data_IF_751899014659
#
_entry.id   IF_751899014659
#
_cell.length_a   1.000
_cell.length_b   1.000
_cell.length_c   1.000
_cell.angle_alpha   90.00
_cell.angle_beta   90.00
_cell.angle_gamma   90.00
#
_symmetry.space_group_name_H-M   'P 1'
#
loop_
_entity.id
_entity.type
_entity.pdbx_description
1 polymer ?
#
# COMPACT_ATOMS: atom_id res chain seq x y z
N UNK A 1 -13.60 7.67 -0.07
CA UNK A 1 -13.70 6.34 -0.36
C UNK A 1 -14.28 6.07 -1.96
N UNK A 2 -13.63 5.30 -3.00
CA UNK A 2 -14.05 5.59 -3.96
C UNK A 2 -15.52 4.15 -4.39
N UNK A 3 -16.09 4.93 -5.21
CA UNK A 3 -17.95 4.65 -5.66
C UNK A 3 -17.66 4.34 -7.23
N UNK A 4 -17.46 2.88 -7.84
CA UNK A 4 -17.36 2.80 -8.84
C UNK A 4 -18.79 1.99 -9.60
N UNK A 5 -19.81 2.16 -8.56
CA UNK A 5 -20.93 1.37 -9.55
C UNK A 5 -21.43 1.92 -10.43
N UNK A 6 -21.22 2.95 -10.88
CA UNK A 6 -22.06 4.09 -11.89
C UNK A 6 -20.45 4.07 -13.20
N UNK A 7 -19.23 3.70 -12.93
CA UNK A 7 -18.31 4.14 -14.11
C UNK A 7 -18.44 3.25 -14.81
N UNK A 8 -17.78 3.68 -16.43
CA UNK A 8 -17.69 3.35 -17.51
C UNK A 8 -16.24 3.85 -17.95
N UNK A 9 -16.07 2.19 -18.67
CA UNK A 9 -14.44 2.37 -19.40
C UNK A 9 -14.72 2.79 -20.74
N UNK A 10 -14.62 4.06 -21.15
CA UNK A 10 -14.73 4.60 -22.49
C UNK A 10 -13.38 4.50 -23.15
N UNK A 11 -12.70 3.69 -22.40
CA UNK A 11 -11.29 4.03 -23.67
C UNK A 11 -10.47 2.90 -23.02
N UNK A 12 -9.99 2.12 -23.54
CA UNK A 12 -9.14 1.01 -23.31
C UNK A 12 -7.80 0.66 -24.44
N UNK A 13 -6.65 0.28 -23.56
CA UNK A 13 -5.78 -0.07 -24.67
C UNK A 13 -5.08 -1.12 -23.96
N UNK A 14 -4.35 -2.14 -25.06
CA UNK A 14 -3.29 -2.55 -24.21
C UNK A 14 -2.00 -2.78 -25.29
N UNK A 15 -0.77 -2.97 -24.80
CA UNK A 15 0.81 -3.26 -25.35
C UNK A 15 1.16 -4.38 -24.91
N UNK A 16 2.08 -4.51 -25.22
CA UNK A 16 3.17 -6.03 -24.38
C UNK A 16 4.88 -5.24 -24.30
N UNK A 17 4.82 -5.20 -22.64
CA UNK A 17 6.55 -4.68 -22.52
C UNK A 17 7.23 -5.93 -21.38
N UNK A 18 8.23 -5.86 -21.87
CA UNK A 18 9.46 -6.66 -21.75
C UNK A 18 9.58 -6.47 -20.14
N UNK A 19 10.99 -7.22 -20.29
CA UNK A 19 12.18 -6.58 -19.52
C UNK A 19 13.44 -6.30 -20.33
N UNK A 20 14.19 -5.03 -19.48
CA UNK A 20 14.93 -4.52 -20.65
C UNK A 20 15.92 -5.46 -20.44
N UNK A 21 16.83 -5.68 -19.10
CA UNK A 21 17.70 -6.64 -18.99
C UNK A 21 17.98 -7.75 -19.87
N UNK A 22 16.48 -8.64 -20.48
CA UNK A 22 16.62 -9.68 -21.54
C UNK A 22 16.41 -9.25 -22.84
N UNK A 23 16.15 -8.33 -23.16
CA UNK A 23 15.62 -7.85 -24.48
C UNK A 23 14.69 -8.01 -25.19
N UNK A 24 13.75 -7.94 -24.41
CA UNK A 24 12.47 -8.63 -25.03
C UNK A 24 11.45 -7.11 -25.15
N UNK A 25 12.21 -6.07 -25.13
CA UNK A 25 11.32 -4.90 -25.76
C UNK A 25 10.03 -4.87 -25.72
N UNK A 26 9.48 -4.19 -26.70
CA UNK A 26 7.75 -3.45 -26.08
C UNK A 26 7.66 -3.49 -27.70
N UNK A 27 5.94 -4.08 -27.31
CA UNK A 27 5.34 -4.40 -28.90
C UNK A 27 4.18 -3.14 -28.78
N UNK A 28 3.63 -2.22 -29.55
CA UNK A 28 2.59 -1.55 -29.39
C UNK A 28 1.71 -1.93 -30.39
N UNK A 29 0.28 -2.26 -30.80
CA UNK A 29 -0.51 -2.65 -31.81
C UNK A 29 -1.05 -1.60 -32.32
N UNK A 30 -1.19 -1.69 -33.44
CA UNK A 30 -1.06 -0.11 -34.75
C UNK A 30 -2.56 -0.02 -34.17
N UNK A 31 -3.36 -1.02 -33.65
CA UNK A 31 -5.08 -0.10 -33.31
C UNK A 31 -4.95 -1.14 -31.76
N UNK A 32 -4.93 0.38 -30.70
CA UNK A 32 -4.52 -0.28 -29.90
C UNK A 32 -5.88 -0.04 -28.60
N UNK A 33 -6.68 0.35 -29.20
CA UNK A 33 -8.00 0.75 -28.77
C UNK A 33 -8.98 -0.56 -28.76
N UNK A 34 -9.11 -1.44 -27.39
CA UNK A 34 -9.76 -2.79 -27.54
C UNK A 34 -11.40 -2.71 -27.30
N UNK A 35 -12.34 -3.20 -28.56
CA UNK A 35 -13.68 -3.01 -28.23
C UNK A 35 -14.08 -3.91 -27.07
N UNK A 36 -14.97 -3.87 -26.23
CA UNK A 36 -15.49 -4.38 -24.69
C UNK A 36 -16.87 -4.44 -25.27
N UNK A 37 -16.71 -5.92 -24.94
CA UNK A 37 -18.33 -6.18 -25.06
C UNK A 37 -18.48 -5.75 -23.37
N UNK A 38 -19.84 -6.09 -23.14
CA UNK A 38 -20.69 -5.28 -21.58
C UNK A 38 -20.44 -6.51 -20.60
N UNK A 39 -20.41 -7.57 -20.55
CA UNK A 39 -19.49 -9.01 -19.89
C UNK A 39 -18.17 -8.38 -19.30
N UNK A 40 -17.03 -8.44 -20.91
CA UNK A 40 -16.08 -7.92 -20.40
C UNK A 40 -15.70 -6.26 -19.85
N UNK A 41 -16.50 -5.49 -20.16
CA UNK A 41 -16.56 -4.35 -19.47
C UNK A 41 -16.27 -4.33 -17.78
N UNK A 42 -17.56 -4.96 -17.66
CA UNK A 42 -18.10 -5.64 -16.44
C UNK A 42 -16.68 -5.90 -15.56
N UNK A 43 -16.24 -7.10 -16.19
CA UNK A 43 -15.20 -7.69 -15.41
C UNK A 43 -13.73 -7.03 -15.66
N UNK A 44 -13.21 -5.73 -16.19
CA UNK A 44 -12.20 -5.15 -16.49
C UNK A 44 -12.40 -4.14 -15.40
N UNK A 45 -13.81 -3.68 -14.95
CA UNK A 45 -14.08 -2.49 -14.50
C UNK A 45 -13.61 -3.04 -12.93
N UNK A 46 -14.64 -4.26 -12.70
CA UNK A 46 -14.51 -5.00 -10.93
C UNK A 46 -12.75 -4.82 -11.03
N UNK A 47 -12.33 -5.32 -11.64
CA UNK A 47 -10.68 -5.96 -11.66
C UNK A 47 -9.67 -4.30 -11.20
N UNK A 48 -10.14 -3.63 -11.95
CA UNK A 48 -9.32 -2.36 -12.17
C UNK A 48 -9.46 -1.58 -11.00
N UNK A 49 -10.87 -1.72 -10.52
CA UNK A 49 -11.12 -0.51 -9.56
C UNK A 49 -11.26 -0.84 -8.12
N UNK A 50 -12.13 -2.09 -8.61
CA UNK A 50 -12.46 -2.70 -7.06
C UNK A 50 -10.76 -3.05 -6.10
N UNK A 51 -9.69 -3.13 -6.20
CA UNK A 51 -8.42 -2.96 -5.02
C UNK A 51 -8.67 -1.85 -4.80
N UNK A 52 -9.12 -0.54 -5.77
CA UNK A 52 -8.64 0.87 -4.91
C UNK A 52 -10.17 1.45 -4.22
N UNK A 53 -11.18 0.82 -4.10
CA UNK A 53 -11.97 0.87 -3.25
C UNK A 53 -12.09 1.68 -2.12
N UNK A 54 -11.66 0.83 -1.10
CA UNK A 54 -11.05 1.34 0.14
C UNK A 54 -9.67 1.62 0.55
N UNK A 55 -8.85 2.50 -0.92
CA UNK A 55 -7.87 3.34 -0.62
C UNK A 55 -7.97 4.55 0.32
N UNK A 56 -6.84 4.95 1.06
CA UNK A 56 -6.74 6.39 1.67
C UNK A 56 -5.52 6.75 1.55
N UNK A 57 -4.70 5.86 0.92
CA UNK A 57 -3.19 6.16 0.85
C UNK A 57 -3.22 6.94 -1.01
N UNK A 58 -2.60 8.22 -0.59
CA UNK A 58 -2.73 9.04 -2.52
C UNK A 58 -1.43 9.48 -2.47
N UNK A 59 -0.89 9.87 -3.63
CA UNK A 59 -0.06 10.82 -4.17
C UNK A 59 -0.49 11.81 -5.21
N UNK A 60 0.77 12.17 -5.56
CA UNK A 60 1.08 13.60 -6.23
C UNK A 60 2.32 12.74 -7.49
N UNK A 61 2.00 12.90 -8.91
CA UNK A 61 3.12 12.85 -9.53
C UNK A 61 4.31 14.36 -8.66
N UNK A 62 5.45 14.10 -9.09
CA UNK A 62 6.46 14.83 -8.47
C UNK A 62 7.71 14.69 -9.40
N UNK A 63 8.39 15.76 -9.34
CA UNK A 63 9.46 16.11 -9.96
C UNK A 63 10.37 17.42 -9.54
N UNK A 64 11.27 17.61 -9.70
CA UNK A 64 12.13 18.16 -8.77
C UNK A 64 12.44 19.88 -9.13
N UNK A 65 12.09 20.25 -9.89
CA UNK A 65 12.04 21.34 -10.14
C UNK A 65 10.15 22.19 -10.00
N UNK A 66 9.84 20.86 -11.65
CA UNK A 66 8.81 21.77 -11.22
C UNK A 66 7.45 20.43 -11.97
N UNK A 67 6.22 20.10 -11.38
CA UNK A 67 5.57 19.07 -11.81
C UNK A 67 5.56 18.58 -13.49
N UNK A 68 5.33 19.85 -14.06
CA UNK A 68 5.11 20.07 -15.61
C UNK A 68 6.40 19.68 -16.22
N UNK A 69 7.45 19.33 -15.76
CA UNK A 69 8.90 18.59 -16.12
C UNK A 69 8.19 17.07 -15.96
N UNK A 70 6.95 16.30 -14.88
CA UNK A 70 7.36 15.05 -15.51
C UNK A 70 6.64 14.14 -16.48
N UNK A 71 6.95 13.55 -17.27
CA UNK A 71 6.19 13.32 -18.44
C UNK A 71 5.31 12.27 -18.33
N UNK A 72 5.01 11.71 -16.86
CA UNK A 72 3.90 10.94 -17.15
C UNK A 72 2.70 11.93 -16.82
N UNK A 73 3.06 13.04 -15.90
CA UNK A 73 2.22 14.08 -15.94
C UNK A 73 1.74 14.56 -17.17
N UNK A 74 2.76 14.88 -17.85
CA UNK A 74 2.12 15.65 -19.51
C UNK A 74 1.27 14.66 -19.71
N UNK A 75 1.90 13.27 -20.33
CA UNK A 75 0.62 12.28 -20.80
C UNK A 75 -0.78 12.28 -20.29
N UNK A 76 -0.57 12.15 -18.94
CA UNK A 76 -2.23 11.88 -18.27
C UNK A 76 -2.91 13.42 -18.55
N UNK A 77 -2.34 14.34 -18.53
CA UNK A 77 -2.75 15.45 -18.73
C UNK A 77 -3.36 16.22 -20.37
N UNK A 78 -2.53 15.56 -21.31
CA UNK A 78 -2.94 15.22 -22.54
C UNK A 78 -4.06 14.25 -22.57
N UNK A 79 -4.12 13.46 -21.74
CA UNK A 79 -5.50 12.17 -21.88
C UNK A 79 -6.73 13.14 -21.39
N UNK A 80 -6.08 13.64 -20.07
CA UNK A 80 -7.62 14.31 -19.71
C UNK A 80 -8.03 15.36 -20.39
N UNK A 81 -7.56 16.25 -20.98
CA UNK A 81 -7.76 17.47 -21.79
C UNK A 81 -8.48 16.86 -23.17
N UNK A 82 -8.06 15.63 -23.58
CA UNK A 82 -8.92 14.74 -25.06
C UNK A 82 -8.33 13.41 -25.07
N UNK A 83 -9.19 12.54 -24.24
CA UNK A 83 -9.29 11.35 -24.30
C UNK A 83 -9.23 10.50 -25.81
N UNK A 84 -9.46 10.88 -26.46
CA UNK A 84 -9.25 10.47 -27.78
C UNK A 84 -7.65 10.22 -28.22
N UNK A 85 -6.69 10.94 -27.32
CA UNK A 85 -5.42 10.72 -27.85
C UNK A 85 -5.03 9.28 -26.69
N UNK A 86 -6.00 8.73 -26.13
CA UNK A 86 -5.32 7.80 -25.19
C UNK A 86 -4.50 6.69 -26.21
N UNK A 87 -5.14 6.21 -27.57
CA UNK A 87 -4.42 5.30 -28.35
C UNK A 87 -3.03 5.60 -28.13
N UNK A 88 -2.45 6.84 -28.79
CA UNK A 88 -1.03 7.26 -29.02
C UNK A 88 -0.34 7.43 -27.37
N UNK A 89 -1.34 8.15 -27.02
CA UNK A 89 -0.18 8.28 -25.52
C UNK A 89 -0.21 7.06 -24.78
N UNK A 90 -0.49 5.84 -24.68
CA UNK A 90 -0.22 4.20 -24.47
C UNK A 90 0.23 3.69 -25.26
N UNK A 91 0.82 4.17 -25.93
CA UNK A 91 2.68 3.80 -26.87
C UNK A 91 3.46 4.48 -26.25
N UNK A 92 3.76 5.66 -25.90
CA UNK A 92 4.80 6.53 -25.05
C UNK A 92 4.29 5.89 -23.43
N UNK A 93 3.49 5.66 -23.20
CA UNK A 93 3.59 5.18 -21.98
C UNK A 93 4.39 3.98 -21.48
N UNK A 94 4.28 2.97 -22.17
CA UNK A 94 4.07 1.64 -22.98
C UNK A 94 6.09 1.51 -23.11
N UNK A 95 6.43 2.60 -24.05
CA UNK A 95 7.99 2.53 -23.96
C UNK A 95 8.76 3.42 -22.66
N UNK A 96 8.12 4.45 -21.53
CA UNK A 96 8.53 4.85 -20.41
C UNK A 96 8.20 3.56 -19.56
N UNK A 97 7.48 2.76 -19.46
CA UNK A 97 7.74 1.35 -18.29
C UNK A 97 9.06 0.57 -19.08
N UNK A 98 9.13 0.75 -20.16
CA UNK A 98 9.78 -0.71 -20.57
C UNK A 98 11.64 0.45 -20.23
N UNK A 99 11.23 1.96 -19.99
CA UNK A 99 13.10 2.28 -19.71
C UNK A 99 13.03 1.73 -18.15
N UNK A 100 12.28 1.76 -17.30
CA UNK A 100 11.98 1.34 -15.86
C UNK A 100 12.16 0.36 -15.53
N UNK A 101 11.84 -0.74 -16.48
CA UNK A 101 11.70 -2.58 -16.26
C UNK A 101 13.27 -3.23 -16.38
N UNK A 102 14.10 -2.94 -15.28
CA UNK A 102 15.26 -3.18 -15.35
C UNK A 102 15.66 -4.55 -14.65
N UNK A 103 14.46 -4.72 -13.38
CA UNK A 103 15.10 -5.42 -12.53
C UNK A 103 14.72 -7.02 -13.00
N UNK A 104 15.83 -7.99 -12.63
CA UNK A 104 15.25 -9.47 -12.63
C UNK A 104 14.25 -9.82 -12.77
N UNK A 105 13.22 -9.58 -11.29
CA UNK A 105 11.94 -9.77 -10.61
C UNK A 105 11.05 -9.59 -12.02
N UNK A 106 11.18 -8.44 -11.76
CA UNK A 106 10.05 -7.94 -13.34
C UNK A 106 9.72 -8.72 -14.59
N UNK A 107 8.47 -9.55 -14.59
CA UNK A 107 8.19 -10.39 -15.86
C UNK A 107 7.98 -9.38 -17.00
N UNK A 108 7.84 -9.82 -18.17
CA UNK A 108 7.29 -9.40 -19.40
C UNK A 108 5.98 -9.53 -19.26
N UNK A 109 4.96 -8.77 -20.01
CA UNK A 109 3.85 -8.92 -20.10
C UNK A 109 2.90 -7.54 -20.42
N UNK A 110 1.78 -7.62 -20.04
CA UNK A 110 0.35 -6.81 -20.65
C UNK A 110 0.72 -5.80 -19.52
N UNK A 111 0.61 -3.91 -20.49
CA UNK A 111 0.78 -3.28 -19.79
C UNK A 111 -1.24 -2.49 -20.50
N UNK A 112 -1.73 -2.48 -19.63
CA UNK A 112 -3.28 -1.64 -20.02
C UNK A 112 -3.61 -0.20 -19.45
N UNK A 113 -4.10 0.52 -20.46
CA UNK A 113 -4.24 1.85 -19.88
C UNK A 113 -6.09 2.06 -20.08
N UNK A 114 -6.59 2.25 -19.15
CA UNK A 114 -8.11 2.40 -19.13
C UNK A 114 -8.40 4.14 -18.89
N UNK A 115 -9.60 4.63 -19.43
CA UNK A 115 -10.13 5.60 -19.30
C UNK A 115 -11.51 5.26 -18.84
N UNK A 116 -11.45 5.64 -17.21
CA UNK A 116 -12.96 5.64 -16.33
C UNK A 116 -13.63 7.21 -16.52
N UNK A 117 -15.30 6.81 -16.62
CA UNK A 117 -16.22 8.08 -16.55
C UNK A 117 -17.14 7.74 -15.37
N UNK A 118 -17.71 8.43 -14.73
CA UNK A 118 -18.83 8.39 -13.62
C UNK A 118 -17.98 7.64 -12.64
N UNK A 119 -17.07 8.14 -11.87
CA UNK A 119 -16.41 7.48 -10.91
C UNK A 119 -16.87 8.66 -9.69
N UNK A 120 -16.94 7.88 -8.67
CA UNK A 120 -17.47 9.17 -6.99
C UNK A 120 -16.17 8.93 -6.34
N UNK A 121 -15.20 9.46 -5.99
CA UNK A 121 -14.40 9.95 -5.27
C UNK A 121 -14.76 10.75 -3.80
N UNK A 122 -14.53 10.00 -2.52
CA UNK A 122 -15.42 10.66 -1.56
C UNK A 122 -16.62 11.36 -1.52
N UNK A 123 -17.58 11.23 -3.05
CA UNK A 123 -18.89 11.65 -2.79
C UNK A 123 -19.00 12.87 -3.94
N UNK A 124 -17.58 13.29 -4.66
CA UNK A 124 -17.40 14.20 -5.55
C UNK A 124 -17.35 13.52 -6.96
N UNK A 125 -17.52 13.79 -8.29
CA UNK A 125 -17.66 13.01 -9.56
C UNK A 125 -16.18 13.35 -9.83
N UNK A 126 -16.14 12.34 -10.54
CA UNK A 126 -14.58 12.28 -11.34
C UNK A 126 -14.25 11.56 -12.74
N UNK A 127 -13.28 11.75 -13.09
CA UNK A 127 -12.77 10.92 -14.27
C UNK A 127 -11.17 10.36 -13.87
N UNK A 128 -10.91 9.10 -15.04
CA UNK A 128 -9.95 8.83 -13.75
C UNK A 128 -8.96 7.70 -15.18
N UNK A 129 -7.50 8.07 -15.25
CA UNK A 129 -6.85 6.95 -15.81
C UNK A 129 -6.65 5.89 -15.08
N UNK A 130 -6.24 4.59 -15.14
CA UNK A 130 -6.28 3.39 -14.67
C UNK A 130 -4.91 3.17 -15.53
N UNK A 131 -3.60 2.67 -15.63
CA UNK A 131 -2.68 1.88 -15.66
C UNK A 131 -2.79 0.37 -14.61
N UNK A 132 -2.14 -1.00 -15.60
CA UNK A 132 -2.08 -2.07 -15.29
C UNK A 132 -1.26 -2.65 -15.67
N UNK A 133 -0.51 -3.31 -15.18
CA UNK A 133 0.89 -4.20 -15.67
C UNK A 133 0.97 -5.53 -15.33
N UNK A 134 0.71 -6.64 -16.06
CA UNK A 134 0.36 -7.73 -15.84
C UNK A 134 1.87 -8.46 -15.45
N UNK A 135 1.56 -9.42 -14.48
CA UNK A 135 3.23 -9.81 -13.95
C UNK A 135 2.97 -11.06 -14.14
N UNK A 136 1.95 -11.76 -14.07
CA UNK A 136 1.16 -13.33 -13.62
C UNK A 136 0.03 -13.73 -14.27
N UNK A 137 0.30 -14.91 -14.82
CA UNK A 137 -0.78 -15.23 -15.52
C UNK A 137 -1.19 -16.49 -14.73
N UNK A 138 -2.23 -16.94 -14.52
CA UNK A 138 -3.11 -18.17 -14.00
C UNK A 138 -3.78 -19.32 -15.39
N UNK A 139 -2.93 -20.60 -14.91
CA UNK A 139 -3.90 -21.59 -15.54
C UNK A 139 -5.95 -21.66 -15.35
N UNK A 140 -6.20 -21.34 -16.31
CA UNK A 140 -7.71 -22.03 -15.95
C UNK A 140 -8.14 -23.09 -16.58
N UNK A 141 -8.91 -23.69 -15.98
CA UNK A 141 -9.57 -25.20 -17.17
C UNK A 141 -11.36 -25.10 -17.32
N UNK A 142 -11.29 -25.40 -18.44
CA UNK A 142 -12.27 -25.01 -19.64
C UNK A 142 -12.74 -26.39 -19.88
N UNK A 143 -14.04 -26.54 -19.39
CA UNK A 143 -14.82 -27.80 -19.49
C UNK A 143 -16.21 -27.63 -20.69
N UNK A 144 -15.73 -28.00 -21.95
CA UNK A 144 -16.93 -28.16 -22.85
C UNK A 144 -17.73 -29.35 -22.57
N UNK A 145 -19.16 -29.39 -22.53
CA UNK A 145 -20.01 -30.61 -22.88
C UNK A 145 -20.59 -30.67 -24.23
N UNK A 146 -20.20 -31.88 -25.03
CA UNK A 146 -21.04 -32.82 -25.95
C UNK A 146 -22.14 -33.45 -25.64
N UNK A 147 -23.18 -34.00 -25.94
CA UNK A 147 -24.25 -34.89 -25.77
C UNK A 147 -23.78 -36.20 -25.14
N UNK A 148 -21.98 -36.64 -25.53
CA UNK A 148 -21.52 -38.29 -25.26
C UNK A 148 -20.25 -37.79 -24.91
N UNK A 149 -19.69 -36.64 -24.24
CA UNK A 149 -18.57 -35.94 -24.13
C UNK A 149 -18.12 -35.12 -23.11
N UNK A 150 -17.07 -35.00 -22.32
CA UNK A 150 -16.88 -33.49 -21.59
C UNK A 150 -15.42 -33.92 -22.35
N UNK A 151 -15.16 -32.27 -22.66
CA UNK A 151 -13.55 -31.87 -23.01
C UNK A 151 -13.11 -30.94 -22.09
N UNK A 152 -11.46 -31.66 -21.78
CA UNK A 152 -10.77 -30.51 -21.00
C UNK A 152 -9.87 -29.69 -21.17
N UNK A 153 -10.15 -28.67 -21.60
CA UNK A 153 -8.83 -27.54 -22.16
C UNK A 153 -8.08 -26.66 -21.00
N UNK A 154 -6.61 -26.44 -20.96
CA UNK A 154 -5.93 -25.66 -19.96
C UNK A 154 -5.90 -24.30 -20.60
N UNK A 155 -6.13 -23.44 -20.34
CA UNK A 155 -5.92 -21.93 -20.53
C UNK A 155 -5.38 -21.15 -19.85
N UNK A 156 -4.14 -20.57 -20.62
CA UNK A 156 -3.34 -19.41 -19.60
C UNK A 156 -4.36 -17.98 -20.13
N UNK A 157 -4.24 -17.07 -18.15
CA UNK A 157 -5.21 -15.84 -18.49
C UNK A 157 -4.65 -15.02 -17.34
N UNK A 158 -5.27 -13.95 -18.23
CA UNK A 158 -4.61 -13.37 -16.55
C UNK A 158 -5.59 -13.33 -15.87
N UNK A 159 -5.37 -12.81 -14.04
CA UNK A 159 -6.70 -13.46 -13.22
C UNK A 159 -6.58 -12.05 -12.56
N UNK A 160 -7.94 -11.87 -13.03
CA UNK A 160 -8.84 -10.50 -12.92
C UNK A 160 -9.16 -10.42 -11.40
N UNK A 161 -9.15 -10.70 -10.25
CA UNK A 161 -8.68 -10.57 -8.92
C UNK A 161 -7.68 -9.93 -8.44
N UNK A 162 -6.54 -10.48 -8.93
CA UNK A 162 -5.32 -10.10 -8.48
C UNK A 162 -4.22 -9.14 -9.18
N UNK A 163 -4.88 -7.44 -8.57
CA UNK A 163 -3.47 -6.69 -9.19
C UNK A 163 -2.19 -6.79 -8.38
N UNK A 164 -0.89 -6.69 -9.42
CA UNK A 164 0.23 -6.86 -8.73
C UNK A 164 0.65 -5.41 -8.98
N UNK A 165 0.87 -4.61 -9.96
CA UNK A 165 1.23 -3.53 -10.61
C UNK A 165 0.01 -2.67 -11.12
N UNK A 166 -0.37 -1.64 -10.60
CA UNK A 166 -1.51 -0.71 -10.36
C UNK A 166 -1.29 0.60 -10.35
N UNK A 167 -1.53 1.56 -11.03
CA UNK A 167 -2.15 2.60 -10.68
C UNK A 167 -3.23 3.48 -11.61
N UNK A 168 -4.24 4.03 -10.49
CA UNK A 168 -5.46 4.94 -10.79
C UNK A 168 -5.55 6.40 -10.44
N UNK A 169 -5.36 7.26 -11.58
CA UNK A 169 -4.82 8.27 -11.62
C UNK A 169 -6.17 9.39 -11.80
N UNK A 170 -6.24 10.52 -10.62
CA UNK A 170 -7.68 11.19 -11.01
C UNK A 170 -7.43 12.18 -11.57
N UNK A 171 -8.49 12.80 -12.59
CA UNK A 171 -8.72 14.10 -12.91
C UNK A 171 -9.10 15.37 -11.92
N UNK A 172 -8.36 15.47 -11.17
CA UNK A 172 -8.46 16.13 -9.09
C UNK A 172 -6.83 16.82 -9.07
N UNK A 173 -6.74 17.80 -8.57
CA UNK A 173 -5.48 18.21 -8.03
C UNK A 173 -4.32 18.84 -9.17
N UNK A 174 -4.40 19.16 -10.10
CA UNK A 174 -3.64 18.82 -11.21
C UNK A 174 -2.74 19.97 -10.97
N UNK A 175 -2.63 21.06 -10.50
CA UNK A 175 -1.59 22.07 -10.46
C UNK A 175 -0.43 21.31 -8.85
N UNK A 176 -1.08 20.27 -8.23
CA UNK A 176 -0.31 19.23 -7.33
C UNK A 176 0.45 18.25 -8.06
N UNK A 177 0.11 17.62 -9.49
CA UNK A 177 0.46 16.79 -9.76
C UNK A 177 -0.28 15.36 -9.98
N UNK A 178 -1.91 15.79 -10.10
CA UNK A 178 -3.29 14.75 -9.59
C UNK A 178 -3.01 13.85 -8.97
N UNK A 179 -3.94 14.18 -8.10
CA UNK A 179 -4.31 12.59 -6.99
C UNK A 179 -4.34 11.25 -7.81
N UNK A 180 -3.41 10.53 -6.80
CA UNK A 180 -3.97 9.12 -7.79
C UNK A 180 -3.43 7.99 -6.43
N UNK A 181 -3.60 7.07 -6.69
CA UNK A 181 -2.95 6.04 -5.77
C UNK A 181 -2.41 4.91 -6.47
N UNK A 182 -1.80 4.15 -6.09
CA UNK A 182 -0.76 2.95 -6.29
C UNK A 182 -0.64 1.42 -5.86
N UNK A 183 -0.73 0.11 -6.54
CA UNK A 183 -0.58 -0.62 -6.00
C UNK A 183 0.98 -0.88 -6.71
N UNK A 184 1.97 -1.99 -5.67
CA UNK A 184 3.49 -2.45 -5.59
C UNK A 184 3.41 -3.55 -4.80
N UNK A 185 2.71 -4.70 -5.32
CA UNK A 185 2.96 -5.91 -4.72
C UNK A 185 4.27 -7.08 -4.69
N UNK A 186 5.05 -6.13 -5.81
CA UNK A 186 6.46 -7.19 -6.76
C UNK A 186 7.76 -6.57 -5.82
N UNK A 187 7.66 -4.92 -5.41
CA UNK A 187 8.99 -4.78 -4.61
C UNK A 187 8.84 -5.06 -3.47
N UNK A 188 9.88 -5.40 -2.41
CA UNK A 188 9.90 -5.32 -1.28
C UNK A 188 9.60 -3.86 0.01
N UNK A 189 8.89 -3.99 0.85
CA UNK A 189 9.00 -2.63 1.47
C UNK A 189 10.01 -1.91 1.72
N UNK A 190 11.46 -2.32 1.54
CA UNK A 190 12.60 -1.74 1.86
C UNK A 190 13.60 -1.58 0.85
N UNK A 191 13.03 -1.89 -0.45
CA UNK A 191 13.57 -1.86 -2.08
C UNK A 191 12.80 -0.72 -2.97
N UNK A 192 13.97 0.16 -3.47
CA UNK A 192 13.32 1.10 -4.20
C UNK A 192 12.18 0.40 -5.32
N UNK A 193 10.84 0.86 -5.73
CA UNK A 193 9.86 0.35 -6.20
C UNK A 193 9.97 1.23 -7.70
N UNK A 194 10.57 0.09 -8.57
CA UNK A 194 10.55 0.66 -9.93
C UNK A 194 8.80 1.20 -10.66
N UNK A 195 7.96 0.62 -9.92
CA UNK A 195 6.31 1.24 -10.28
C UNK A 195 6.13 2.32 -9.55
N UNK A 196 6.54 2.65 -7.93
CA UNK A 196 5.80 4.00 -7.30
C UNK A 196 7.25 5.24 -7.98
N UNK A 197 8.92 4.50 -7.73
CA UNK A 197 9.77 5.81 -7.71
C UNK A 197 9.95 6.09 -8.89
N UNK A 198 10.36 4.96 -9.61
CA UNK A 198 11.31 4.90 -11.25
C UNK A 198 9.86 5.57 -12.32
N UNK A 199 9.20 4.68 -12.14
CA UNK A 199 8.02 4.83 -13.58
C UNK A 199 6.94 6.46 -13.01
N UNK A 200 6.76 5.73 -12.13
CA UNK A 200 5.34 7.27 -11.78
C UNK A 200 6.02 8.05 -11.02
N UNK A 201 7.45 7.89 -10.74
CA UNK A 201 7.75 9.09 -9.55
C UNK A 201 6.58 9.71 -8.86
N UNK A 202 6.33 9.03 -8.33
CA UNK A 202 5.70 9.71 -7.07
C UNK A 202 5.80 10.09 -5.61
N UNK A 203 4.90 11.25 -5.10
CA UNK A 203 5.19 11.41 -3.60
C UNK A 203 4.00 11.39 -2.35
N UNK A 204 3.54 10.69 -1.24
CA UNK A 204 2.68 10.82 -0.91
C UNK A 204 2.28 12.53 -0.55
N UNK A 205 1.03 11.95 -0.28
CA UNK A 205 0.07 13.26 0.02
C UNK A 205 0.49 13.47 1.73
N UNK A 206 0.51 14.49 2.05
CA UNK A 206 0.95 15.00 3.32
C UNK A 206 -0.17 14.99 4.45
N UNK A 207 -1.11 13.75 4.17
CA UNK A 207 -2.29 14.10 4.69
C UNK A 207 -2.62 13.10 5.86
N UNK A 208 -3.85 13.20 6.78
CA UNK A 208 -4.46 12.71 7.72
C UNK A 208 -3.95 10.96 8.14
N UNK A 209 -3.66 10.30 6.41
CA UNK A 209 -3.38 9.11 6.55
C UNK A 209 -1.80 8.92 6.60
N UNK A 210 -1.00 9.76 6.49
CA UNK A 210 0.62 9.89 6.01
C UNK A 210 1.10 9.87 7.60
N UNK A 211 0.36 11.13 8.12
CA UNK A 211 0.34 11.46 9.33
C UNK A 211 0.32 10.63 10.49
N UNK A 212 -1.03 10.02 10.23
CA UNK A 212 -1.42 8.44 11.19
C UNK A 212 -0.07 6.73 11.20
N UNK A 213 0.21 7.27 9.69
CA UNK A 213 0.87 5.81 9.61
C UNK A 213 2.50 6.18 10.04
N UNK A 214 2.94 7.41 10.00
CA UNK A 214 4.01 7.31 10.06
C UNK A 214 4.34 7.68 11.84
N UNK A 215 3.58 8.21 12.39
CA UNK A 215 3.50 8.16 13.63
C UNK A 215 3.36 6.61 14.59
N UNK A 216 2.47 6.10 13.66
CA UNK A 216 2.40 3.95 14.21
C UNK A 216 3.82 3.89 13.81
N UNK A 217 4.85 4.23 12.80
CA UNK A 217 5.91 3.70 12.65
C UNK A 217 6.99 3.99 13.54
N UNK A 218 7.24 5.18 13.59
CA UNK A 218 7.84 6.14 14.53
C UNK A 218 7.77 5.54 15.88
N UNK A 219 6.69 5.21 16.53
CA UNK A 219 6.25 4.77 18.04
C UNK A 219 6.59 3.38 17.82
N UNK A 220 6.26 2.67 16.99
CA UNK A 220 6.51 0.99 17.09
C UNK A 220 8.64 1.07 16.77
N UNK A 221 9.01 2.15 16.42
CA UNK A 221 10.62 2.20 16.04
C UNK A 221 11.09 2.61 17.78
N UNK A 222 10.47 3.04 18.16
CA UNK A 222 10.93 4.20 19.35
C UNK A 222 11.06 2.84 20.27
N UNK A 223 9.33 2.33 20.35
CA UNK A 223 9.35 1.35 21.62
C UNK A 223 10.36 0.44 21.41
N UNK A 224 10.60 -0.34 20.52
CA UNK A 224 10.90 -1.42 20.16
C UNK A 224 12.64 -1.93 20.10
N UNK A 225 13.10 -0.45 19.50
CA UNK A 225 14.48 -0.71 19.19
C UNK A 225 15.22 0.17 20.15
N UNK A 226 14.99 1.50 20.89
CA UNK A 226 15.45 2.79 21.23
C UNK A 226 14.95 2.30 22.88
N UNK A 227 13.77 2.30 23.08
CA UNK A 227 13.24 2.74 24.83
C UNK A 227 14.22 1.13 25.75
N UNK A 228 13.94 0.29 25.17
CA UNK A 228 14.67 -0.82 25.66
C UNK A 228 16.36 0.04 26.17
N UNK A 229 16.81 0.02 25.91
CA UNK A 229 18.19 0.35 25.61
C UNK A 229 18.65 1.69 26.65
N UNK A 230 17.76 2.55 26.15
CA UNK A 230 17.77 4.23 26.63
C UNK A 230 17.26 4.36 28.12
N UNK A 231 16.10 3.76 28.06
CA UNK A 231 15.23 3.55 29.45
C UNK A 231 15.70 2.17 30.64
N UNK A 232 16.13 1.40 30.12
CA UNK A 232 16.54 0.50 30.63
C UNK A 232 14.98 -0.76 30.57
N UNK A 233 14.18 -0.49 29.45
CA UNK A 233 12.75 -1.35 29.75
C UNK A 233 13.02 -3.20 29.43
N UNK A 234 12.62 -3.61 30.29
CA UNK A 234 12.19 -5.01 29.70
C UNK A 234 11.11 -5.12 28.82
N UNK A 235 11.14 -6.61 28.47
CA UNK A 235 10.56 -6.76 27.46
C UNK A 235 8.90 -6.96 27.32
N UNK A 236 8.85 -6.89 28.87
CA UNK A 236 6.94 -6.28 29.01
C UNK A 236 6.92 -5.56 29.26
N UNK A 237 7.47 -4.25 29.42
CA UNK A 237 7.30 -3.43 29.30
C UNK A 237 7.47 -2.52 28.23
N UNK A 238 8.39 -3.19 27.02
CA UNK A 238 8.21 -3.12 25.61
C UNK A 238 6.12 -3.25 25.15
N UNK A 239 6.42 -4.88 25.33
CA UNK A 239 4.96 -5.13 25.62
C UNK A 239 3.44 -3.85 25.67
N UNK A 240 4.00 -3.43 26.93
CA UNK A 240 2.85 -2.60 26.97
C UNK A 240 2.84 -1.24 26.83
N UNK A 241 4.22 -0.71 26.30
CA UNK A 241 4.04 0.60 25.41
C UNK A 241 3.42 0.42 24.08
N UNK A 242 3.42 -0.57 23.51
CA UNK A 242 2.81 -1.14 22.32
C UNK A 242 1.57 -1.85 22.51
N UNK A 243 1.35 -2.25 23.25
CA UNK A 243 -0.11 -2.14 23.48
C UNK A 243 -0.94 -1.06 23.78
N UNK A 244 -0.82 0.07 24.93
CA UNK A 244 -0.82 1.35 24.88
C UNK A 244 -0.91 1.88 23.79
N UNK A 245 -0.20 2.37 22.79
CA UNK A 245 -0.17 2.59 21.99
C UNK A 245 -0.73 2.44 20.76
N UNK A 246 -1.20 1.13 20.56
CA UNK A 246 -2.07 0.28 19.92
C UNK A 246 -3.56 0.64 20.05
N UNK A 247 -3.82 0.77 21.56
CA UNK A 247 -4.76 1.30 22.13
C UNK A 247 -5.28 2.28 21.78
N UNK A 248 -4.63 3.57 21.88
CA UNK A 248 -4.51 5.12 21.45
C UNK A 248 -4.97 5.20 20.18
N UNK A 249 -4.11 4.43 19.60
CA UNK A 249 -4.70 5.02 17.88
C UNK A 249 -5.90 4.25 17.34
N UNK A 250 -6.79 2.98 18.26
CA UNK A 250 -7.76 2.85 18.00
C UNK A 250 -9.24 3.33 18.78
N UNK A 251 -8.77 4.18 19.95
CA UNK A 251 -9.85 4.28 20.33
C UNK A 251 -10.21 5.87 20.44
N UNK A 252 -9.09 6.79 19.50
CA UNK A 252 -8.98 8.43 19.45
C UNK A 252 -9.65 8.60 18.30
N UNK A 253 -10.21 9.55 17.95
CA UNK A 253 -10.40 10.42 16.74
C UNK A 253 -9.50 10.68 15.99
N UNK A 254 -8.47 11.55 16.89
CA UNK A 254 -7.99 12.85 17.08
C UNK A 254 -6.30 12.28 17.50
N UNK A 255 -5.16 12.75 17.07
CA UNK A 255 -3.86 12.62 17.34
C UNK A 255 -3.33 13.79 17.97
N UNK A 256 -2.72 13.91 19.25
CA UNK A 256 -2.18 15.11 19.51
C UNK A 256 -0.82 14.59 20.02
N UNK A 257 0.11 15.05 19.56
CA UNK A 257 1.27 14.77 20.34
C UNK A 257 1.82 14.50 21.72
N UNK A 258 1.69 15.76 22.57
CA UNK A 258 1.88 15.38 23.90
C UNK A 258 0.94 14.61 24.75
N UNK A 259 -0.23 14.27 24.05
CA UNK A 259 -1.42 13.84 24.80
C UNK A 259 -1.21 12.52 24.43
N UNK A 260 -0.10 12.03 23.27
CA UNK A 260 0.19 10.34 22.96
C UNK A 260 1.52 10.34 24.04
N UNK A 261 2.32 11.60 23.96
CA UNK A 261 3.68 11.37 24.79
C UNK A 261 3.10 10.92 26.20
N UNK A 262 2.30 11.72 26.84
CA UNK A 262 1.74 11.36 28.69
C UNK A 262 1.00 10.52 29.12
N UNK A 263 0.31 10.31 27.53
CA UNK A 263 -0.95 8.55 27.79
C UNK A 263 0.11 7.34 28.00
N UNK A 264 1.66 7.76 27.01
CA UNK A 264 1.82 6.68 26.78
C UNK A 264 3.35 6.51 28.13
N UNK A 265 3.93 7.40 28.33
CA UNK A 265 5.41 7.84 29.40
C UNK A 265 4.76 8.40 30.51
N UNK A 266 4.93 7.85 32.05
CA UNK A 266 4.32 8.29 32.96
C UNK A 266 5.63 9.52 33.53
N UNK A 267 7.05 8.78 33.11
CA UNK A 267 7.79 9.77 33.73
C UNK A 267 8.68 10.64 32.99
N UNK A 268 8.92 12.16 33.57
CA UNK A 268 9.32 12.86 32.46
C UNK A 268 10.77 13.04 31.74
N UNK A 269 11.76 12.20 32.10
CA UNK A 269 12.66 11.69 31.51
C UNK A 269 12.12 10.44 30.39
N UNK A 270 11.21 9.71 30.22
CA UNK A 270 10.53 9.49 29.12
C UNK A 270 10.13 9.73 28.13
N UNK A 271 9.65 10.60 28.37
CA UNK A 271 8.71 11.45 27.76
C UNK A 271 9.69 12.42 26.76
N UNK A 272 10.95 13.50 27.25
CA UNK A 272 11.99 13.46 26.95
C UNK A 272 12.31 12.94 25.59
N UNK A 273 12.87 11.41 26.16
CA UNK A 273 13.58 10.75 25.24
C UNK A 273 12.66 10.64 24.03
N UNK A 274 11.39 10.30 24.12
CA UNK A 274 10.35 9.98 23.03
C UNK A 274 10.70 11.35 22.05
N UNK A 275 10.34 12.38 22.84
CA UNK A 275 10.45 13.99 21.91
C UNK A 275 11.66 14.04 21.37
N UNK A 276 12.70 14.02 21.93
CA UNK A 276 14.07 13.71 21.23
C UNK A 276 13.97 12.65 19.79
N UNK A 277 13.51 11.37 20.03
CA UNK A 277 13.62 10.55 19.15
C UNK A 277 12.79 11.47 18.00
N UNK A 278 11.70 11.70 18.26
CA UNK A 278 11.02 11.98 16.96
C UNK A 278 11.43 13.77 16.47
N UNK A 279 12.09 14.14 17.08
CA UNK A 279 12.88 14.66 15.85
C UNK A 279 13.99 14.63 15.29
N UNK A 280 15.11 13.20 16.21
CA UNK A 280 16.17 13.17 14.84
C UNK A 280 15.11 11.65 13.88
N UNK A 281 14.36 11.75 14.20
CA UNK A 281 13.68 10.81 13.00
C UNK A 281 12.72 11.13 11.90
N UNK A 282 12.14 12.43 12.15
CA UNK A 282 11.97 13.40 11.51
C UNK A 282 12.44 14.31 10.51
N UNK A 283 13.57 14.52 11.07
CA UNK A 283 14.49 15.00 10.02
C UNK A 283 15.84 13.90 9.63
N UNK A 284 15.92 13.07 9.91
CA UNK A 284 16.58 12.01 9.21
C UNK A 284 15.65 11.46 8.37
N UNK A 285 14.61 11.07 8.28
CA UNK A 285 13.69 10.82 7.14
C UNK A 285 13.26 12.38 6.37
N UNK A 286 13.40 13.10 6.96
CA UNK A 286 12.60 14.83 6.63
C UNK A 286 11.02 14.35 6.40
N UNK A 287 10.31 13.87 6.99
CA UNK A 287 9.02 13.84 7.31
C UNK A 287 8.28 15.12 7.62
N UNK A 288 7.33 16.02 7.10
CA UNK A 288 6.60 17.10 7.61
C UNK A 288 5.36 16.42 8.45
N UNK A 289 5.80 15.74 9.85
CA UNK A 289 4.44 15.15 10.72
C UNK A 289 3.71 16.60 11.42
N UNK A 290 2.89 16.48 11.18
CA UNK A 290 1.63 17.20 12.03
C UNK A 290 2.03 17.13 13.51
N UNK A 291 1.69 18.03 14.13
CA UNK A 291 1.33 17.36 15.77
C UNK A 291 -0.04 17.39 16.21
N UNK A 292 -1.23 17.38 15.42
CA UNK A 292 -2.49 17.00 15.68
C UNK A 292 -2.95 17.06 14.42
N UNK A 293 -3.89 16.34 14.22
CA UNK A 293 -4.48 15.68 12.79
C UNK A 293 -5.39 14.14 13.83
N UNK A 294 -6.37 14.08 12.47
CA UNK A 294 -7.68 13.46 12.75
C UNK A 294 -6.41 11.72 12.47
N UNK A 295 -7.05 11.07 13.19
CA UNK A 295 -6.31 9.47 13.40
C UNK A 295 -7.15 9.33 12.09
N UNK A 296 -6.54 8.35 10.78
CA UNK A 296 -7.08 7.75 9.88
C UNK A 296 -7.08 5.95 10.33
N UNK A 297 -8.60 5.54 10.51
CA UNK A 297 -8.73 4.27 10.93
C UNK A 297 -8.21 3.22 9.96
N UNK A 298 -8.07 3.51 8.74
CA UNK A 298 -7.53 2.26 7.73
C UNK A 298 -6.02 2.65 7.69
N UNK A 299 -5.14 3.52 8.26
CA UNK A 299 -3.87 3.58 8.44
C UNK A 299 -3.89 2.84 9.34
N UNK A 300 -4.40 2.73 10.55
CA UNK A 300 -4.36 2.10 11.90
C UNK A 300 -4.67 0.48 11.50
N UNK A 301 -5.36 0.10 10.44
CA UNK A 301 -5.57 -1.49 10.22
C UNK A 301 -4.22 -1.75 9.83
N UNK A 302 -4.00 -0.87 8.54
CA UNK A 302 -2.72 -1.60 7.85
C UNK A 302 -1.67 -1.62 8.78
N UNK A 303 -1.22 -0.72 9.48
CA UNK A 303 -0.17 -0.80 10.03
C UNK A 303 -0.19 -1.22 11.47
N UNK A 304 -1.57 -2.10 12.10
CA UNK A 304 -1.81 -2.67 13.34
C UNK A 304 -0.64 -3.72 13.93
N UNK A 305 -0.51 -4.09 13.24
CA UNK A 305 1.10 -5.16 13.34
C UNK A 305 1.82 -4.87 13.82
N UNK A 306 2.26 -4.01 13.80
CA UNK A 306 3.75 -3.28 14.32
C UNK A 306 3.40 -3.09 15.85
N UNK A 307 2.06 -2.75 16.71
CA UNK A 307 1.49 -3.08 17.49
C UNK A 307 1.21 -4.43 18.54
N UNK A 308 1.66 -5.21 17.50
CA UNK A 308 1.18 -7.21 17.91
C UNK A 308 2.47 -7.69 18.51
N UNK A 309 2.26 -7.71 20.28
CA UNK A 309 3.06 -8.18 20.84
C UNK A 309 2.95 -9.65 20.73
N UNK A 310 4.33 -10.46 20.09
CA UNK A 310 4.15 -11.63 20.63
C UNK A 310 5.36 -11.85 21.55
N UNK A 311 5.03 -12.97 22.64
CA UNK A 311 6.69 -13.21 23.19
C UNK A 311 6.95 -14.51 22.65
N UNK A 312 8.15 -14.85 21.31
CA UNK A 312 8.89 -15.61 21.05
C UNK A 312 9.36 -16.35 22.07
N UNK A 313 9.57 -17.79 22.85
CA UNK A 313 10.51 -18.57 23.31
C UNK A 313 11.25 -19.39 22.76
N UNK A 314 11.97 -19.60 22.05
CA UNK A 314 13.40 -20.54 21.64
C UNK A 314 12.14 -20.80 19.67
N UNK A 315 12.26 -22.00 19.76
CA UNK A 315 11.67 -22.58 18.37
C UNK A 315 10.34 -23.06 18.86
N UNK A 316 9.93 -23.48 19.74
CA UNK A 316 8.48 -24.46 20.00
C UNK A 316 7.67 -23.32 20.93
N UNK A 317 7.72 -22.14 21.54
CA UNK A 317 6.38 -21.42 22.19
C UNK A 317 6.41 -19.86 21.50
N UNK A 318 5.39 -19.48 21.18
CA UNK A 318 4.92 -18.61 20.88
C UNK A 318 3.66 -18.29 21.81
N UNK A 319 4.02 -16.50 22.45
CA UNK A 319 2.92 -16.34 23.71
C UNK A 319 2.05 -14.80 22.82
N UNK A 320 0.60 -15.13 22.37
CA UNK A 320 0.23 -13.75 21.83
C UNK A 320 -0.33 -13.07 23.40
N UNK A 321 0.11 -11.63 23.77
CA UNK A 321 -0.56 -10.61 24.68
C UNK A 321 -1.30 -9.77 23.86
N UNK A 322 -2.79 -9.80 24.06
CA UNK A 322 -3.98 -8.78 23.83
C UNK A 322 -3.89 -8.27 24.85
N UNK A 323 -3.19 -7.68 25.67
CA UNK A 323 -3.45 -7.11 26.94
C UNK A 323 -3.36 -7.69 28.31
N UNK A 324 -4.15 -7.06 29.46
CA UNK A 324 -3.43 -7.34 30.94
C UNK A 324 -2.21 -8.31 31.46
N UNK A 325 -1.19 -7.44 31.42
CA UNK A 325 0.20 -7.78 31.42
C UNK A 325 0.37 -7.99 33.12
N UNK A 326 -0.63 -7.55 34.01
CA UNK A 326 -0.68 -7.93 35.37
C UNK A 326 -0.92 -9.57 35.24
N UNK A 327 -0.92 -10.05 34.37
CA UNK A 327 -1.61 -11.70 34.21
C UNK A 327 -0.11 -12.66 34.13
N UNK A 328 0.62 -11.87 33.63
CA UNK A 328 1.87 -12.75 32.69
C UNK A 328 3.39 -11.93 34.06
N UNK A 329 3.72 -13.38 34.48
CA UNK A 329 4.94 -13.50 35.43
C UNK A 329 6.07 -13.98 34.38
N UNK A 330 6.92 -13.19 34.37
CA UNK A 330 8.46 -13.78 34.53
C UNK A 330 9.19 -14.23 35.38
N UNK A 331 10.30 -15.32 35.61
CA UNK A 331 10.78 -16.03 36.29
C UNK A 331 11.85 -17.17 35.55
N UNK A 332 12.72 -17.50 36.93
CA UNK A 332 13.88 -18.13 36.58
C UNK A 332 13.50 -19.46 37.27
N UNK A 333 13.56 -20.70 37.09
CA UNK A 333 13.32 -21.86 37.65
C UNK A 333 14.72 -22.53 38.09
N UNK A 334 15.05 -22.10 39.73
CA UNK A 334 16.30 -22.74 39.67
C UNK A 334 16.73 -24.51 39.76
N UNK A 335 15.65 -24.88 39.78
CA UNK A 335 15.63 -26.69 40.23
C UNK A 335 15.78 -26.97 38.19
N UNK A 336 15.19 -26.09 37.47
CA UNK A 336 15.02 -26.46 36.23
C UNK A 336 15.93 -25.99 35.38
N UNK A 337 16.65 -24.87 35.98
CA UNK A 337 17.81 -24.13 35.61
C UNK A 337 17.27 -23.49 34.32
N UNK A 338 16.05 -22.94 33.97
CA UNK A 338 15.22 -22.20 32.84
C UNK A 338 14.49 -21.14 33.31
N UNK A 339 14.06 -20.33 32.42
CA UNK A 339 13.26 -19.03 32.21
C UNK A 339 11.97 -20.00 32.05
N UNK A 340 10.92 -19.06 32.38
CA UNK A 340 9.56 -19.37 32.85
C UNK A 340 8.81 -18.02 32.26
N UNK A 341 8.05 -18.40 31.72
CA UNK A 341 6.52 -17.10 31.99
C UNK A 341 5.20 -17.85 32.58
N UNK A 342 4.49 -17.55 33.56
CA UNK A 342 3.64 -18.25 34.03
C UNK A 342 2.50 -17.09 33.90
N UNK A 343 1.27 -17.74 33.03
CA UNK A 343 0.54 -16.88 32.62
C UNK A 343 -1.13 -17.29 33.76
N UNK A 344 -1.72 -16.03 34.18
CA UNK A 344 -2.67 -16.45 34.80
C UNK A 344 -4.03 -16.03 33.51
N UNK A 345 -5.23 -16.55 34.05
CA UNK A 345 -6.17 -16.56 33.08
C UNK A 345 -7.86 -16.96 33.89
N UNK A 346 -8.93 -16.89 33.17
CA UNK A 346 -10.13 -16.68 34.03
C UNK A 346 -10.91 -18.02 33.77
N UNK A 347 -11.02 -18.36 32.62
CA UNK A 347 -11.50 -18.92 31.66
C UNK A 347 -10.74 -19.66 30.36
N UNK A 348 -10.87 -21.12 30.18
CA UNK A 348 -10.36 -21.54 29.09
C UNK A 348 -11.19 -21.62 28.17
N UNK A 349 -11.46 -21.86 26.75
CA UNK A 349 -12.38 -21.96 26.11
C UNK A 349 -11.89 -23.55 25.04
#
# INVERSE_FOLDING_TARGET
>A
MLDYSAARLTRFTASWVGNKQRFEGVVIPSRTLIPLHDYAEEVILSAMLKPFEKTEEFFYFHHDEDVSNHQLYQICNTIFHDPETCSDEAGKLAQLLYQCCENPKIQGGEFFLGYFEDLMLHGEPVTAIGLWKVQNRDSYLKTERSQESFTLNVLDGIPAGKLSIAALIFNIDEAEGYRLCAIDTVSKKDERSFWKDEFLRIRPIEDNYFNTRHYIQLAGEFITQKAPFQLGLDRTDTIDLLNRSGDYFKDNEMFEVEDFTQTLFKEEEQQDAFREFREEYTKAYALPLEDKFDISQQAVKKEFKIFKSIIKLDKNFHIYVHGRRDLIERGFDEEKGKKYYKVFYESEE
#
